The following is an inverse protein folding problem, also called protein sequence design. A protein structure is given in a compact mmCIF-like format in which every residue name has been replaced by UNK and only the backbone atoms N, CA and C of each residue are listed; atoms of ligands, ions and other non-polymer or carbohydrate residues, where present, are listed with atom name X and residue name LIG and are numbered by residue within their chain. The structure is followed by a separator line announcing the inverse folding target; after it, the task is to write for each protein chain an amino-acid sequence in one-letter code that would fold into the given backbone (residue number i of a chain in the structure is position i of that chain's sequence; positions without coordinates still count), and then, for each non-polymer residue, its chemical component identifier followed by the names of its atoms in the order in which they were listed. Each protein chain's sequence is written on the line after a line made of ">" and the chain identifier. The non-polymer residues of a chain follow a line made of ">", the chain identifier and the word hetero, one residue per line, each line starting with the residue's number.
data_IF_828632172561
#
_entry.id   IF_828632172561
#
_cell.length_a   1.000
_cell.length_b   1.000
_cell.length_c   1.000
_cell.angle_alpha   90.00
_cell.angle_beta   90.00
_cell.angle_gamma   90.00
#
_symmetry.space_group_name_H-M   'P 1'
#
loop_
_entity.id
_entity.type
_entity.pdbx_description
1 polymer ?
#
# COMPACT_ATOMS: atom_id res chain seq x y z
N UNK A 1 10.24 -23.58 -8.51
CA UNK A 1 10.32 -22.65 -7.75
C UNK A 1 11.12 -20.93 -8.67
N UNK A 2 10.30 -20.52 -9.52
CA UNK A 2 10.79 -19.73 -10.17
C UNK A 2 9.92 -18.29 -10.70
N UNK A 3 8.47 -18.20 -9.47
CA UNK A 3 7.95 -17.38 -9.88
C UNK A 3 7.46 -16.83 -8.60
N UNK A 4 8.20 -17.48 -7.60
CA UNK A 4 8.25 -16.48 -6.01
C UNK A 4 9.17 -15.00 -6.17
N UNK A 5 10.55 -14.90 -7.00
CA UNK A 5 10.78 -13.81 -7.10
C UNK A 5 10.08 -12.80 -7.94
N UNK A 6 9.14 -12.96 -8.41
CA UNK A 6 8.75 -11.67 -9.64
C UNK A 6 7.76 -11.29 -8.71
N UNK A 7 6.62 -12.42 -7.82
CA UNK A 7 6.08 -12.12 -6.97
C UNK A 7 6.61 -11.27 -5.61
N UNK A 8 7.53 -11.67 -5.16
CA UNK A 8 8.10 -10.41 -3.97
C UNK A 8 8.75 -9.10 -4.68
N UNK A 9 9.35 -9.24 -5.86
CA UNK A 9 9.54 -8.11 -6.60
C UNK A 9 8.52 -6.80 -6.83
N UNK A 10 7.28 -7.61 -7.23
CA UNK A 10 6.10 -6.54 -7.31
C UNK A 10 5.55 -5.75 -5.97
N UNK A 11 5.73 -6.77 -4.86
CA UNK A 11 5.20 -6.14 -3.74
C UNK A 11 6.06 -5.23 -2.85
N UNK A 12 7.50 -5.70 -3.25
CA UNK A 12 8.53 -4.55 -2.84
C UNK A 12 8.73 -3.41 -3.67
N UNK A 13 8.53 -3.35 -4.58
CA UNK A 13 8.40 -2.12 -5.93
C UNK A 13 7.28 -1.38 -5.70
N UNK A 14 7.85 -1.36 -4.17
CA UNK A 14 7.11 0.31 -3.25
C UNK A 14 8.28 0.91 -3.92
N UNK A 15 8.03 1.88 -5.32
CA UNK A 15 9.35 2.53 -5.42
C UNK A 15 9.68 3.85 -4.29
N UNK A 16 11.34 3.55 -4.25
CA UNK A 16 12.12 4.21 -3.33
C UNK A 16 12.05 5.53 -3.32
N UNK A 17 11.58 6.40 -4.06
CA UNK A 17 10.83 7.76 -3.90
C UNK A 17 9.79 7.94 -3.43
N UNK A 18 9.01 6.97 -2.75
CA UNK A 18 7.73 7.10 -2.09
C UNK A 18 8.28 7.34 -0.48
N UNK A 19 8.77 6.29 0.04
CA UNK A 19 9.29 6.65 0.95
C UNK A 19 10.04 7.70 1.31
N UNK A 20 11.01 8.39 0.31
CA UNK A 20 11.34 9.59 0.78
C UNK A 20 10.49 10.73 0.81
N UNK A 21 9.52 10.53 -0.11
CA UNK A 21 7.96 11.59 0.14
C UNK A 21 7.47 11.48 1.52
N UNK A 22 6.82 9.97 1.85
CA UNK A 22 6.31 9.93 3.23
C UNK A 22 6.94 10.65 4.29
N UNK A 23 8.61 10.21 4.33
CA UNK A 23 9.35 11.27 5.39
C UNK A 23 9.54 13.07 5.45
N UNK A 24 9.41 13.42 4.16
CA UNK A 24 9.15 14.57 3.76
C UNK A 24 7.72 15.16 4.12
N UNK A 25 6.56 14.49 4.07
CA UNK A 25 5.57 14.94 4.82
C UNK A 25 5.05 14.45 6.04
N UNK A 26 6.01 13.70 6.60
CA UNK A 26 5.98 13.67 8.55
C UNK A 26 7.06 15.32 8.51
N UNK A 27 7.99 15.22 8.24
CA UNK A 27 8.52 16.32 8.41
C UNK A 27 8.00 17.94 8.22
N UNK A 28 6.93 17.51 7.27
CA UNK A 28 5.94 18.93 7.08
C UNK A 28 5.40 19.05 8.41
N UNK A 29 4.40 17.80 9.04
CA UNK A 29 3.37 18.11 9.44
C UNK A 29 3.96 17.99 11.06
N UNK A 30 5.54 17.32 11.34
CA UNK A 30 6.51 17.76 12.40
C UNK A 30 6.41 19.37 12.44
N UNK A 31 6.89 19.62 12.02
CA UNK A 31 7.46 21.45 11.82
C UNK A 31 6.30 22.26 11.55
N UNK A 32 5.25 22.07 11.41
CA UNK A 32 4.60 23.00 10.44
C UNK A 32 2.67 22.30 10.83
N UNK A 33 1.85 23.14 10.60
CA UNK A 33 0.58 23.04 10.71
C UNK A 33 -0.10 22.47 9.35
N UNK A 34 0.57 22.72 8.43
CA UNK A 34 0.46 22.76 7.11
C UNK A 34 -0.34 21.34 6.71
N UNK A 35 -0.98 20.79 5.93
CA UNK A 35 -1.48 19.54 5.68
C UNK A 35 -0.66 19.03 4.70
N UNK A 36 -0.46 19.74 3.50
CA UNK A 36 0.15 19.93 1.99
C UNK A 36 1.19 20.88 2.26
N UNK A 37 2.34 20.44 1.35
CA UNK A 37 2.95 20.86 0.76
C UNK A 37 2.19 22.28 -0.58
N UNK A 38 0.96 21.86 -0.73
CA UNK A 38 0.49 23.36 -1.64
C UNK A 38 -0.08 24.66 -0.75
N UNK A 39 -0.11 24.00 0.56
CA UNK A 39 -0.80 24.56 1.46
C UNK A 39 0.44 25.65 2.23
N UNK A 40 1.24 24.98 1.95
CA UNK A 40 2.67 26.06 2.28
C UNK A 40 2.68 26.88 1.59
N UNK A 41 3.03 26.80 0.11
CA UNK A 41 2.86 27.99 -0.95
C UNK A 41 1.93 28.59 -0.97
N UNK A 42 0.20 28.48 -0.37
CA UNK A 42 -0.91 28.51 -0.47
C UNK A 42 -1.42 29.20 -1.99
N UNK A 43 -1.17 27.73 -2.55
CA UNK A 43 -1.64 27.56 -3.99
C UNK A 43 -2.46 26.13 -4.22
N UNK A 44 -3.40 25.81 -5.21
CA UNK A 44 -4.32 25.12 -5.47
C UNK A 44 -3.57 24.08 -5.73
N UNK A 45 -3.89 23.06 -5.97
CA UNK A 45 -2.77 21.07 -6.52
C UNK A 45 -3.00 21.33 -8.12
N UNK A 46 -3.64 22.54 -8.64
CA UNK A 46 -3.27 22.23 -9.92
C UNK A 46 -2.67 23.46 -10.42
N UNK A 47 -2.00 24.15 -9.42
CA UNK A 47 -1.13 25.16 -9.85
C UNK A 47 0.05 25.11 -10.65
N UNK A 48 0.45 25.65 -11.84
CA UNK A 48 1.56 25.51 -12.32
C UNK A 48 2.99 25.80 -11.84
N UNK A 49 3.82 24.87 -12.19
CA UNK A 49 5.44 25.17 -11.48
C UNK A 49 6.15 26.31 -11.61
N UNK A 50 5.54 27.36 -12.75
CA UNK A 50 6.20 28.36 -12.88
C UNK A 50 5.39 29.09 -11.39
N UNK A 51 4.25 29.08 -11.24
CA UNK A 51 3.79 29.88 -10.48
C UNK A 51 4.09 29.52 -8.85
N UNK A 52 4.96 27.96 -8.62
CA UNK A 52 5.23 28.17 -7.19
C UNK A 52 6.72 28.40 -7.18
N UNK A 53 7.47 28.30 -8.25
CA UNK A 53 9.00 28.57 -8.29
C UNK A 53 8.68 30.18 -8.15
N UNK A 54 7.83 30.95 -8.62
CA UNK A 54 7.56 32.31 -8.07
C UNK A 54 7.68 32.57 -6.90
N UNK A 55 6.89 31.92 -6.46
CA UNK A 55 6.37 31.89 -5.15
C UNK A 55 7.53 31.24 -3.77
N UNK A 56 8.04 30.46 -4.33
CA UNK A 56 9.10 30.22 -4.04
C UNK A 56 10.41 30.92 -3.42
N UNK A 57 10.82 31.81 -4.87
CA UNK A 57 11.41 32.64 -4.74
C UNK A 57 11.43 34.09 -4.09
N UNK A 58 9.72 34.06 -3.96
CA UNK A 58 9.56 35.05 -2.96
C UNK A 58 9.58 35.02 -1.59
N UNK A 59 9.15 33.76 -0.96
CA UNK A 59 9.38 33.31 0.45
C UNK A 59 10.73 33.38 0.86
N UNK A 60 12.23 32.76 0.10
CA UNK A 60 13.53 32.93 0.19
C UNK A 60 13.58 33.77 0.82
N UNK A 61 13.19 35.25 -0.07
CA UNK A 61 14.00 36.71 0.59
C UNK A 61 13.67 37.43 1.80
N UNK A 62 12.39 36.84 2.00
CA UNK A 62 11.64 36.80 3.47
C UNK A 62 12.17 36.37 4.61
N UNK A 63 12.19 37.04 5.64
CA UNK A 63 13.61 36.85 6.99
C UNK A 63 12.95 34.99 7.83
N UNK A 64 11.63 35.26 7.70
CA UNK A 64 10.90 34.17 7.87
C UNK A 64 9.56 33.54 7.02
N UNK A 65 10.32 32.59 5.85
CA UNK A 65 9.49 32.05 5.11
C UNK A 65 8.61 31.28 5.27
N UNK A 66 8.35 30.75 6.12
CA UNK A 66 7.53 29.63 7.10
C UNK A 66 7.30 29.97 7.97
N UNK A 67 5.62 30.76 8.39
CA UNK A 67 5.16 31.17 9.47
C UNK A 67 5.28 30.00 10.62
N UNK A 68 5.78 29.79 12.03
CA UNK A 68 5.36 28.71 12.89
C UNK A 68 6.73 28.32 13.13
N UNK A 69 7.85 28.56 12.31
CA UNK A 69 9.41 27.87 12.32
C UNK A 69 10.36 29.17 12.92
N UNK A 70 11.03 28.88 14.12
CA UNK A 70 11.78 29.69 14.84
C UNK A 70 13.14 30.02 14.12
N UNK A 71 13.47 28.84 13.07
CA UNK A 71 14.85 28.74 12.49
C UNK A 71 14.70 29.34 11.00
N UNK A 72 15.47 29.74 10.56
CA UNK A 72 14.93 30.41 9.14
C UNK A 72 15.74 29.30 8.46
N UNK A 73 16.98 28.53 8.79
CA UNK A 73 17.79 27.34 8.26
C UNK A 73 16.58 26.53 8.27
N UNK A 74 15.51 26.06 8.87
CA UNK A 74 15.02 25.04 9.20
C UNK A 74 13.72 25.29 8.33
N UNK A 75 13.14 26.52 8.00
CA UNK A 75 12.28 27.03 7.11
C UNK A 75 12.67 26.85 5.95
N UNK A 76 13.89 27.22 5.34
CA UNK A 76 14.70 27.38 3.67
C UNK A 76 14.46 25.84 3.60
N UNK A 77 15.14 24.89 4.16
CA UNK A 77 15.28 23.70 3.89
C UNK A 77 13.81 22.82 3.61
N UNK A 78 13.04 23.13 4.64
CA UNK A 78 11.16 22.69 4.13
C UNK A 78 11.07 23.25 3.24
N UNK A 79 10.79 24.46 2.44
CA UNK A 79 11.21 25.25 1.74
C UNK A 79 11.31 24.79 0.48
N UNK A 80 12.42 24.22 0.70
CA UNK A 80 13.14 23.84 -0.28
C UNK A 80 13.38 22.43 -1.11
N UNK A 81 12.58 21.56 0.07
CA UNK A 81 11.96 20.09 0.52
C UNK A 81 10.71 20.32 -0.85
N UNK A 82 9.71 21.41 -0.04
CA UNK A 82 8.74 21.37 -0.86
C UNK A 82 8.71 21.79 -2.46
N UNK A 83 9.83 22.39 -2.84
CA UNK A 83 9.45 23.16 -3.99
C UNK A 83 10.20 21.63 -4.96
N UNK A 84 11.03 21.20 -4.57
CA UNK A 84 11.94 19.96 -5.16
C UNK A 84 10.79 18.81 -5.30
N UNK A 85 10.07 18.33 -4.41
CA UNK A 85 8.88 17.58 -4.30
C UNK A 85 8.01 17.95 -5.42
N UNK A 86 7.31 18.95 -5.65
CA UNK A 86 6.24 19.53 -6.63
C UNK A 86 6.96 19.74 -8.05
N UNK A 87 8.08 19.88 -8.27
CA UNK A 87 9.08 19.76 -9.17
C UNK A 87 9.16 19.22 -10.06
N UNK A 88 9.97 17.81 -9.26
CA UNK A 88 10.31 16.68 -9.78
C UNK A 88 9.57 15.40 -9.40
N UNK A 89 9.02 15.32 -8.47
CA UNK A 89 8.10 14.10 -7.32
C UNK A 89 6.75 14.64 -7.59
N UNK A 90 5.89 15.64 -8.36
CA UNK A 90 4.89 16.00 -8.20
C UNK A 90 3.55 14.81 -8.03
N UNK A 91 3.65 13.62 -9.06
CA UNK A 91 2.88 12.21 -9.19
C UNK A 91 2.94 11.30 -7.88
N UNK A 92 3.98 11.26 -7.78
CA UNK A 92 4.12 10.61 -6.30
C UNK A 92 3.75 11.11 -5.51
N UNK A 93 4.21 12.33 -4.54
CA UNK A 93 3.55 13.37 -4.23
C UNK A 93 1.94 12.94 -4.15
N UNK A 94 1.42 13.16 -5.08
CA UNK A 94 0.11 13.58 -5.22
C UNK A 94 -0.84 12.04 -5.06
N UNK A 95 -0.30 11.20 -5.58
CA UNK A 95 -0.49 9.24 -5.27
C UNK A 95 -0.07 9.17 -3.74
N UNK A 96 0.82 9.62 -3.05
CA UNK A 96 0.81 9.40 -1.56
C UNK A 96 0.14 9.92 -0.96
N UNK A 97 -0.56 11.42 -1.22
CA UNK A 97 -2.24 12.15 -0.57
C UNK A 97 -2.92 11.25 -1.03
N UNK A 98 -3.15 10.88 -2.30
CA UNK A 98 -4.76 10.32 -2.80
C UNK A 98 -4.58 9.19 -1.88
N UNK A 99 -3.55 8.04 -1.53
CA UNK A 99 -3.35 6.61 -1.14
C UNK A 99 -2.70 7.03 0.23
N UNK A 100 -3.88 7.72 1.43
CA UNK A 100 -3.40 7.90 2.41
C UNK A 100 -3.31 6.40 3.51
N UNK A 101 -3.84 5.55 2.87
CA UNK A 101 -3.73 4.19 3.79
C UNK A 101 -2.41 3.16 3.32
N UNK A 102 -1.72 3.60 2.08
CA UNK A 102 -0.33 2.92 1.93
C UNK A 102 0.59 3.44 2.79
N UNK A 103 0.15 4.17 3.87
CA UNK A 103 1.19 4.43 4.68
C UNK A 103 1.48 3.75 5.95
N UNK A 104 2.13 2.33 5.62
CA UNK A 104 2.96 1.48 6.80
C UNK A 104 4.04 2.09 7.63
N UNK A 105 3.50 3.36 8.63
CA UNK A 105 4.37 3.70 9.17
C UNK A 105 4.35 4.98 10.48
N UNK A 106 3.21 5.63 10.36
CA UNK A 106 2.89 6.41 11.14
C UNK A 106 2.40 6.06 12.53
N UNK A 107 2.75 6.42 13.69
CA UNK A 107 1.91 5.71 15.21
C UNK A 107 0.98 5.57 15.31
N UNK A 108 0.15 6.47 14.44
CA UNK A 108 -1.41 6.79 14.77
C UNK A 108 -2.24 5.88 13.21
N UNK A 109 -1.33 5.09 12.39
CA UNK A 109 -2.21 4.29 11.67
C UNK A 109 -2.20 2.75 12.59
N UNK A 110 -2.44 2.43 13.11
CA UNK A 110 -2.20 1.21 13.79
C UNK A 110 -3.31 0.49 13.15
N UNK A 111 -4.33 0.99 12.70
CA UNK A 111 -5.88 0.38 12.57
C UNK A 111 -5.78 0.19 11.41
N UNK A 112 -5.17 0.78 10.58
CA UNK A 112 -4.84 0.86 8.62
C UNK A 112 -3.19 -0.39 8.55
N UNK A 113 -2.46 -0.84 9.94
CA UNK A 113 -1.49 -1.26 9.92
C UNK A 113 -2.28 -3.28 10.20
N UNK A 114 -3.27 -2.70 10.81
CA UNK A 114 -3.93 -4.25 11.06
C UNK A 114 -4.92 -4.49 10.20
N UNK A 115 -5.79 -3.39 9.09
CA UNK A 115 -6.29 -4.12 8.39
C UNK A 115 -5.64 -4.51 7.21
N UNK A 116 -4.14 -3.98 6.92
CA UNK A 116 -3.51 -4.45 6.00
C UNK A 116 -3.00 -5.83 6.20
N UNK A 117 -2.72 -5.70 7.69
CA UNK A 117 -2.40 -7.41 8.20
C UNK A 117 -3.07 -8.21 7.58
N UNK A 118 -4.52 -8.05 8.12
CA UNK A 118 -5.23 -9.09 8.28
C UNK A 118 -6.11 -9.52 6.77
N UNK A 119 -5.46 -8.18 5.65
CA UNK A 119 -5.97 -8.75 4.66
C UNK A 119 -5.06 -9.55 3.94
N UNK A 120 -3.74 -8.80 4.25
CA UNK A 120 -2.43 -9.84 3.79
C UNK A 120 -2.87 -11.37 4.03
N UNK A 121 -2.97 -11.62 5.97
CA UNK A 121 -3.37 -13.05 6.27
C UNK A 121 -4.44 -13.65 5.11
N UNK A 122 -5.02 -13.02 4.77
CA UNK A 122 -6.60 -13.52 4.42
C UNK A 122 -6.47 -14.13 3.33
N UNK A 123 -5.83 -13.33 2.08
CA UNK A 123 -5.05 -13.43 1.17
C UNK A 123 -3.69 -15.04 0.77
N UNK A 124 -3.03 -14.81 1.89
CA UNK A 124 -2.57 -15.74 2.01
C UNK A 124 -2.88 -17.23 2.62
N UNK A 125 -3.81 -17.16 3.11
CA UNK A 125 -4.84 -18.10 3.14
C UNK A 125 -6.03 -19.27 2.02
N UNK A 126 -6.26 -18.29 1.24
CA UNK A 126 -6.90 -18.38 -0.05
C UNK A 126 -5.81 -19.12 -1.22
N UNK A 127 -4.58 -18.46 -0.98
CA UNK A 127 -3.44 -19.00 -1.51
C UNK A 127 -2.72 -20.04 -1.46
N UNK A 128 -2.99 -20.64 0.14
CA UNK A 128 -2.84 -22.03 0.51
C UNK A 128 -3.46 -22.44 0.20
N UNK A 129 -5.17 -22.53 -0.23
CA UNK A 129 -6.62 -23.20 -0.03
C UNK A 129 -6.03 -23.92 -1.95
N UNK A 130 -5.55 -22.66 -2.48
CA UNK A 130 -5.59 -22.59 -3.99
C UNK A 130 -4.60 -23.72 -4.39
N UNK A 131 -3.08 -23.66 -3.69
CA UNK A 131 -1.95 -24.19 -4.09
C UNK A 131 -2.36 -25.65 -3.65
N UNK A 132 -3.21 -25.98 -2.39
CA UNK A 132 -3.71 -27.58 -2.14
C UNK A 132 -4.09 -28.54 -2.81
N UNK A 133 -5.42 -27.62 -3.14
CA UNK A 133 -6.34 -27.98 -4.29
C UNK A 133 -5.62 -27.92 -5.62
N UNK A 134 -4.96 -27.36 -6.39
CA UNK A 134 -4.16 -27.65 -7.59
C UNK A 134 -3.42 -28.57 -7.64
N UNK A 135 -2.69 -29.48 -6.23
CA UNK A 135 -1.88 -30.22 -6.34
C UNK A 135 -2.66 -31.18 -6.43
N UNK A 136 -4.11 -31.73 -5.61
CA UNK A 136 -4.88 -32.92 -5.75
C UNK A 136 -5.28 -32.67 -6.34
N UNK A 137 -5.84 -31.32 -7.62
CA UNK A 137 -6.45 -31.70 -9.09
C UNK A 137 -5.33 -32.33 -9.93
N UNK A 138 -3.82 -32.04 -9.86
CA UNK A 138 -2.96 -32.76 -10.95
C UNK A 138 -3.03 -34.00 -10.56
N UNK A 139 -2.79 -34.40 -9.25
CA UNK A 139 -2.48 -35.66 -8.95
C UNK A 139 -4.23 -36.55 -9.32
N UNK A 140 -5.31 -36.01 -9.61
CA UNK A 140 -6.46 -36.72 -9.65
C UNK A 140 -6.67 -37.33 -11.11
N UNK A 141 -5.63 -35.99 -12.27
CA UNK A 141 -5.79 -35.82 -13.79
C UNK A 141 -4.73 -37.22 -13.78
N UNK A 142 -3.63 -37.40 -13.23
CA UNK A 142 -2.82 -37.99 -13.64
C UNK A 142 -3.19 -39.99 -13.13
N UNK A 143 -3.92 -39.68 -12.54
CA UNK A 143 -4.10 -40.96 -12.27
C UNK A 143 -6.12 -41.68 -12.39
N UNK A 144 -6.40 -41.21 -13.42
CA UNK A 144 -8.10 -41.59 -13.44
C UNK A 144 -8.93 -42.81 -12.97
N UNK A 145 -7.90 -43.95 -12.89
CA UNK A 145 -7.97 -45.43 -12.90
C UNK A 145 -8.52 -45.79 -11.38
N UNK A 146 -7.73 -45.19 -10.59
CA UNK A 146 -7.69 -45.32 -9.11
C UNK A 146 -8.88 -44.75 -8.42
N UNK A 147 -9.23 -43.53 -8.98
CA UNK A 147 -10.46 -42.66 -8.48
C UNK A 147 -11.52 -43.64 -8.96
N UNK A 148 -11.53 -44.40 -9.65
CA UNK A 148 -12.61 -45.43 -10.37
C UNK A 148 -12.58 -46.57 -9.27
N UNK A 149 -11.75 -47.18 -8.92
CA UNK A 149 -11.36 -48.89 -8.50
C UNK A 149 -12.02 -48.74 -7.13
N UNK A 150 -12.16 -47.48 -6.55
CA UNK A 150 -12.43 -47.23 -4.74
C UNK A 150 -14.11 -47.04 -5.14
N UNK A 151 -14.78 -47.92 -5.76
CA UNK A 151 -16.93 -47.78 -6.38
C UNK A 151 -17.54 -48.32 -5.22
N UNK A 152 -16.78 -48.21 -3.73
CA UNK A 152 -18.06 -48.28 -2.64
C UNK A 152 -17.96 -47.01 -2.18
N UNK A 153 -17.64 -46.32 -2.12
CA UNK A 153 -18.03 -45.03 -1.45
C UNK A 153 -17.55 -43.85 -2.79
N UNK A 154 -18.57 -43.05 -2.63
CA UNK A 154 -18.43 -41.77 -3.79
C UNK A 154 -16.92 -40.87 -3.24
N UNK A 155 -16.28 -41.20 -4.34
CA UNK A 155 -14.85 -39.91 -4.33
C UNK A 155 -15.08 -39.07 -4.90
N UNK A 156 -16.00 -38.33 -3.94
CA UNK A 156 -16.58 -36.51 -5.35
C UNK A 156 -14.83 -35.77 -5.19
N UNK A 157 -15.47 -35.72 -6.68
CA UNK A 157 -14.08 -34.61 -7.26
C UNK A 157 -13.86 -33.56 -6.44
N UNK A 158 -12.07 -33.33 -6.29
CA UNK A 158 -11.50 -32.47 -5.23
C UNK A 158 -12.18 -31.38 -5.60
N UNK A 159 -12.60 -30.60 -4.06
CA UNK A 159 -13.15 -29.68 -3.46
C UNK A 159 -12.19 -28.81 -2.81
N UNK A 160 -12.22 -27.66 -2.83
CA UNK A 160 -11.06 -26.52 -1.95
C UNK A 160 -12.04 -27.04 -0.72
N UNK A 161 -10.86 -26.47 0.11
CA UNK A 161 -10.64 -27.18 1.72
C UNK A 161 -12.07 -25.86 2.23
N UNK A 162 -12.12 -24.75 1.66
CA UNK A 162 -13.20 -24.03 2.24
C UNK A 162 -14.40 -24.63 2.28
N UNK A 163 -14.50 -24.39 0.70
CA UNK A 163 -15.81 -25.46 0.24
C UNK A 163 -16.52 -26.54 1.01
N UNK A 164 -15.18 -27.14 1.70
CA UNK A 164 -16.12 -28.50 3.06
C UNK A 164 -16.07 -27.68 4.24
N UNK A 165 -15.59 -27.23 4.44
CA UNK A 165 -15.93 -26.34 5.96
C UNK A 165 -17.29 -25.86 5.59
N UNK A 166 -17.60 -24.69 4.83
CA UNK A 166 -18.77 -24.01 4.57
C UNK A 166 -19.67 -24.88 4.38
N UNK A 167 -19.89 -26.21 3.90
CA UNK A 167 -20.82 -27.50 3.93
C UNK A 167 -21.15 -28.41 5.19
N UNK A 168 -19.98 -28.26 5.95
CA UNK A 168 -19.99 -28.43 7.38
C UNK A 168 -20.82 -27.63 8.39
N UNK A 169 -20.68 -26.45 8.28
CA UNK A 169 -21.14 -25.32 9.07
C UNK A 169 -22.75 -25.36 8.77
N UNK A 170 -22.96 -25.45 7.15
CA UNK A 170 -24.22 -25.49 6.85
C UNK A 170 -25.25 -26.59 7.18
N UNK A 171 -24.21 -27.36 7.49
CA UNK A 171 -24.80 -28.76 7.92
C UNK A 171 -25.33 -29.14 9.23
N UNK A 172 -24.53 -27.92 10.46
CA UNK A 172 -24.73 -27.94 11.88
C UNK A 172 -25.83 -26.98 12.11
N UNK A 173 -25.78 -25.70 11.05
CA UNK A 173 -26.43 -24.82 11.52
C UNK A 173 -28.48 -25.14 10.66
N UNK A 174 -28.13 -26.43 9.88
CA UNK A 174 -29.63 -26.72 9.39
C UNK A 174 -30.48 -28.06 10.84
N UNK A 175 -29.59 -28.56 11.94
CA UNK A 175 -30.00 -29.28 12.70
C UNK A 175 -30.62 -28.73 13.89
#
# INVERSE_FOLDING_TARGET
>A
MKYLPIFVAFVVAIPEDLNSIIMAINRLHKNTKYSTYYEVFGVSENASIASIKKLYQKMMKHPSPIPGIEKREDAVALLTEAYNILKNKKSAYDFVLANSYIYIGGKNNFKNNLYVILMSISVGLLAIDLIYFGVKYLVFMANPKKASKKKGNKESVPSMMIVSILRLIKSLIKK
#
